data_IF_492054482816
#
_entry.id   IF_492054482816
#
_cell.length_a   1.000
_cell.length_b   1.000
_cell.length_c   1.000
_cell.angle_alpha   90.00
_cell.angle_beta   90.00
_cell.angle_gamma   90.00
#
_symmetry.space_group_name_H-M   'P 1'
#
loop_
_entity.id
_entity.type
_entity.pdbx_description
1 polymer ?
#
# COMPACT_ATOMS: atom_id res chain seq x y z
N UNK A 1 16.62 -5.21 -12.02
CA UNK A 1 17.65 -5.09 -11.23
C UNK A 1 18.09 -3.61 -12.49
N UNK A 2 18.43 -3.60 -13.24
CA UNK A 2 19.20 -2.62 -14.40
C UNK A 2 18.20 -1.29 -14.01
N UNK A 3 16.85 -0.93 -13.69
CA UNK A 3 16.46 0.49 -13.49
C UNK A 3 16.63 0.82 -11.65
N UNK A 4 16.95 -0.49 -10.98
CA UNK A 4 17.17 -0.01 -9.65
C UNK A 4 18.62 0.48 -9.41
N UNK A 5 19.72 -0.03 -10.32
CA UNK A 5 21.00 0.42 -10.44
C UNK A 5 21.34 1.65 -11.30
N UNK A 6 20.41 1.99 -12.30
CA UNK A 6 20.37 3.61 -13.03
C UNK A 6 20.05 4.45 -11.88
N UNK A 7 18.70 4.20 -10.92
CA UNK A 7 18.00 4.90 -10.01
C UNK A 7 19.37 5.31 -8.93
N UNK A 8 20.06 4.16 -8.24
CA UNK A 8 21.32 4.47 -7.45
C UNK A 8 22.37 5.52 -7.84
N UNK A 9 22.51 5.11 -9.40
CA UNK A 9 23.71 5.85 -10.08
C UNK A 9 23.35 7.08 -10.14
N UNK A 10 21.57 7.30 -10.31
CA UNK A 10 21.76 9.11 -10.55
C UNK A 10 21.48 9.60 -8.88
N UNK A 11 21.46 8.48 -8.09
CA UNK A 11 21.61 9.19 -6.71
C UNK A 11 23.14 9.08 -6.28
N UNK A 12 23.93 9.00 -6.62
CA UNK A 12 25.53 9.35 -6.44
C UNK A 12 26.12 8.36 -5.20
N UNK A 13 25.00 7.15 -5.10
CA UNK A 13 25.75 6.33 -4.19
C UNK A 13 26.91 5.70 -4.61
N UNK A 14 28.33 4.92 -3.69
CA UNK A 14 29.23 4.65 -4.22
C UNK A 14 28.88 3.04 -4.68
N UNK A 15 29.25 2.34 -5.70
CA UNK A 15 28.81 1.08 -6.38
C UNK A 15 28.87 -0.30 -5.72
N UNK A 16 30.01 -0.08 -4.90
CA UNK A 16 30.80 -0.72 -3.83
C UNK A 16 29.31 -0.98 -2.76
N UNK A 17 28.16 -0.52 -2.37
CA UNK A 17 27.11 -0.74 -1.87
C UNK A 17 25.98 -1.59 -2.50
N UNK A 18 25.70 -1.17 -3.47
CA UNK A 18 24.52 -1.79 -4.33
C UNK A 18 24.10 -2.88 -4.41
N UNK A 19 25.42 -3.98 -4.13
CA UNK A 19 25.35 -5.07 -4.18
C UNK A 19 24.79 -5.55 -2.60
N UNK A 20 24.76 -4.77 -1.73
CA UNK A 20 24.12 -4.71 -0.56
C UNK A 20 22.42 -4.13 -1.20
N UNK A 21 22.34 -2.83 -1.63
CA UNK A 21 20.68 -2.70 -1.90
C UNK A 21 19.70 -3.06 -3.04
N UNK A 22 19.96 -3.78 -3.78
CA UNK A 22 19.63 -3.89 -4.94
C UNK A 22 18.53 -5.49 -4.57
N UNK A 23 19.40 -6.48 -3.56
CA UNK A 23 18.26 -7.83 -3.34
C UNK A 23 17.14 -7.15 -2.32
N UNK A 24 17.80 -6.20 -1.41
CA UNK A 24 16.30 -5.72 -0.57
C UNK A 24 15.54 -4.73 -1.22
N UNK A 25 15.61 -4.32 -2.70
CA UNK A 25 14.79 -3.76 -3.14
C UNK A 25 14.12 -4.35 -3.54
N UNK A 26 14.61 -5.65 -4.70
CA UNK A 26 14.26 -6.43 -5.01
C UNK A 26 13.10 -7.37 -4.29
N UNK A 27 13.47 -7.88 -3.24
CA UNK A 27 12.28 -8.43 -2.19
C UNK A 27 11.85 -7.90 -2.14
N UNK A 28 11.51 -6.13 -1.41
CA UNK A 28 10.55 -5.12 -1.63
C UNK A 28 9.40 -5.12 -2.52
N UNK A 29 10.56 -4.84 -4.17
CA UNK A 29 9.42 -4.92 -5.14
C UNK A 29 8.86 -6.32 -5.59
N UNK A 30 9.48 -7.30 -5.56
CA UNK A 30 8.23 -8.69 -5.40
C UNK A 30 7.00 -8.54 -4.01
N UNK A 31 7.81 -8.90 -2.86
CA UNK A 31 6.77 -8.40 -1.89
C UNK A 31 5.34 -7.05 -2.05
N UNK A 32 5.84 -6.59 -2.75
CA UNK A 32 4.80 -5.19 -2.98
C UNK A 32 3.91 -5.43 -4.25
N UNK A 33 4.56 -5.71 -5.14
CA UNK A 33 4.19 -6.03 -6.42
C UNK A 33 3.43 -7.67 -7.26
N UNK A 34 3.94 -8.71 -6.51
CA UNK A 34 3.57 -10.35 -6.77
C UNK A 34 2.64 -10.89 -5.82
N UNK A 35 2.56 -10.42 -4.61
CA UNK A 35 1.62 -10.47 -3.14
C UNK A 35 0.16 -10.37 -3.88
N UNK A 36 -0.35 -10.24 -4.74
CA UNK A 36 -2.07 -9.66 -5.25
C UNK A 36 -3.02 -9.75 -4.08
N UNK A 37 -2.23 -10.75 -3.30
CA UNK A 37 -3.18 -11.43 -2.07
C UNK A 37 -2.93 -10.02 -0.62
N UNK A 38 -1.84 -9.51 -0.90
CA UNK A 38 -1.83 -7.96 0.15
C UNK A 38 -2.55 -7.00 -0.32
N UNK A 39 -2.89 -6.85 -1.65
CA UNK A 39 -3.51 -5.50 -2.12
C UNK A 39 -5.06 -5.96 -1.84
N UNK A 40 -5.61 -7.38 -1.88
CA UNK A 40 -6.79 -7.83 -2.26
C UNK A 40 -7.19 -8.18 -1.34
N UNK A 41 -6.58 -9.05 -0.56
CA UNK A 41 -6.85 -9.86 1.13
C UNK A 41 -7.09 -9.11 2.21
N UNK A 42 -7.76 -9.11 2.67
CA UNK A 42 -7.70 -8.65 3.98
C UNK A 42 -6.89 -8.96 5.31
N UNK A 43 -6.55 -10.71 4.88
CA UNK A 43 -6.00 -11.31 6.41
C UNK A 43 -4.51 -11.28 5.88
N UNK A 44 -3.96 -10.84 4.93
CA UNK A 44 -2.62 -10.64 4.05
C UNK A 44 -1.59 -9.54 4.15
N UNK A 45 -2.89 -8.35 4.38
CA UNK A 45 -2.61 -6.91 5.15
C UNK A 45 -1.89 -6.41 6.05
N UNK A 46 -0.93 -5.91 6.16
CA UNK A 46 -0.11 -5.05 7.40
C UNK A 46 -0.86 -4.97 8.22
N UNK A 47 -1.36 -4.91 9.65
CA UNK A 47 -1.73 -4.24 10.28
C UNK A 47 -1.40 -2.85 10.75
N UNK A 48 -2.35 -2.08 11.21
CA UNK A 48 -2.31 -0.47 10.73
C UNK A 48 -1.53 -0.03 12.08
N UNK A 49 -2.20 -1.00 13.30
CA UNK A 49 -1.64 -0.52 14.36
C UNK A 49 0.22 -0.67 15.02
N UNK A 50 0.49 -2.24 14.31
CA UNK A 50 1.55 -2.82 14.28
C UNK A 50 2.03 -3.18 12.50
N UNK A 51 2.83 -2.30 12.02
CA UNK A 51 3.11 -3.02 10.59
C UNK A 51 3.89 -3.84 10.43
N UNK A 52 4.50 -4.90 11.85
CA UNK A 52 5.41 -5.89 12.25
C UNK A 52 4.43 -6.92 11.89
N UNK A 53 2.84 -7.03 12.20
CA UNK A 53 2.07 -8.07 12.11
C UNK A 53 1.14 -8.11 10.75
N UNK A 54 0.50 -8.90 10.38
CA UNK A 54 -0.53 -9.13 9.09
C UNK A 54 -2.27 -8.79 10.32
N UNK A 55 -2.51 -8.65 9.44
CA UNK A 55 -4.05 -8.34 9.88
C UNK A 55 -4.63 -9.87 10.59
N UNK A 56 -4.13 -10.93 9.84
CA UNK A 56 -4.42 -12.46 10.59
C UNK A 56 -3.89 -12.80 11.51
N UNK A 57 -2.32 -12.45 11.87
CA UNK A 57 -1.67 -12.40 12.92
C UNK A 57 -2.24 -11.73 13.94
N UNK A 58 -2.90 -10.50 13.89
CA UNK A 58 -3.13 -9.60 15.22
C UNK A 58 -4.38 -10.11 15.50
N UNK A 59 -5.36 -10.69 14.50
CA UNK A 59 -6.58 -11.30 14.63
C UNK A 59 -6.30 -12.53 16.16
N UNK A 60 -5.36 -13.49 15.11
CA UNK A 60 -5.01 -14.81 16.08
C UNK A 60 -4.63 -14.28 17.44
N UNK A 61 -3.45 -13.46 17.84
CA UNK A 61 -3.07 -12.59 18.83
C UNK A 61 -3.88 -12.21 19.60
N UNK A 62 -4.81 -11.40 19.48
CA UNK A 62 -6.25 -10.82 19.81
C UNK A 62 -7.05 -12.10 20.74
N UNK A 63 -7.50 -12.87 19.59
CA UNK A 63 -7.91 -14.19 19.81
C UNK A 63 -7.59 -15.25 21.27
N UNK A 64 -6.25 -15.75 21.34
CA UNK A 64 -5.77 -15.49 22.01
C UNK A 64 -5.89 -14.89 23.60
N UNK A 65 -5.24 -13.49 23.37
CA UNK A 65 -5.60 -12.67 24.43
C UNK A 65 -6.90 -12.93 25.63
N UNK A 66 -7.97 -13.47 24.84
CA UNK A 66 -9.09 -13.25 24.96
C UNK A 66 -9.22 -14.53 25.51
N UNK A 67 -8.52 -15.69 25.55
CA UNK A 67 -8.69 -16.78 25.87
C UNK A 67 -9.44 -17.41 24.94
N UNK A 68 -9.31 -17.23 23.69
CA UNK A 68 -10.36 -18.60 22.91
C UNK A 68 -9.74 -18.14 21.30
N UNK A 69 -10.37 -17.92 20.11
CA UNK A 69 -10.22 -17.91 18.69
C UNK A 69 -10.80 -17.31 18.47
N UNK A 70 -10.50 -16.21 17.76
CA UNK A 70 -11.23 -15.50 16.47
C UNK A 70 -10.94 -15.43 15.10
N UNK A 71 -12.28 -14.91 14.60
CA UNK A 71 -11.79 -15.08 13.03
C UNK A 71 -12.99 -13.95 12.46
N UNK A 72 -12.38 -13.49 11.47
CA UNK A 72 -13.32 -12.59 10.41
C UNK A 72 -14.06 -13.42 9.39
N UNK A 73 -15.06 -12.97 10.00
CA UNK A 73 -16.29 -14.01 8.18
C UNK A 73 -16.71 -12.63 7.38
N UNK A 74 -16.73 -11.64 7.64
CA UNK A 74 -17.01 -10.42 6.57
C UNK A 74 -16.98 -9.28 7.24
N UNK A 75 -16.33 -8.34 6.08
CA UNK A 75 -16.65 -6.96 6.42
C UNK A 75 -17.05 -5.96 5.08
N UNK A 76 -17.35 -5.20 5.24
CA UNK A 76 -17.94 -4.24 4.27
C UNK A 76 -17.37 -2.89 4.52
N UNK A 77 -16.50 -2.33 3.57
CA UNK A 77 -15.36 -1.11 3.65
C UNK A 77 -16.61 0.00 2.82
N UNK A 78 -17.37 1.03 3.17
CA UNK A 78 -18.13 2.14 2.56
C UNK A 78 -17.44 3.28 2.31
N UNK A 79 -16.90 4.35 1.12
CA UNK A 79 -16.63 5.09 1.12
C UNK A 79 -17.46 6.38 0.40
N UNK A 80 -17.47 7.69 1.05
CA UNK A 80 -18.70 8.33 0.19
C UNK A 80 -18.08 9.08 -1.05
N UNK A 81 -18.60 8.62 -1.92
CA UNK A 81 -18.40 9.01 -3.35
C UNK A 81 -17.77 7.96 -4.28
N UNK A 82 -17.58 6.54 -3.34
CA UNK A 82 -17.37 5.23 -4.20
C UNK A 82 -18.21 5.00 -5.47
N UNK A 83 -17.53 5.05 -6.88
CA UNK A 83 -18.42 4.94 -7.95
C UNK A 83 -18.67 6.08 -9.02
N UNK A 84 -18.37 7.49 -8.09
CA UNK A 84 -19.33 8.03 -8.52
C UNK A 84 -18.10 8.80 -9.18
N UNK A 85 -17.94 9.26 -10.19
CA UNK A 85 -17.38 10.59 -11.10
C UNK A 85 -16.93 11.74 -10.17
N UNK A 86 -15.62 11.67 -10.43
CA UNK A 86 -15.01 12.55 -9.15
C UNK A 86 -15.49 14.28 -10.69
N UNK A 87 -16.61 15.05 -10.53
CA UNK A 87 -16.38 15.91 -11.32
C UNK A 87 -15.39 17.06 -11.36
N UNK A 88 -14.54 17.03 -12.03
CA UNK A 88 -13.15 18.70 -12.15
C UNK A 88 -14.22 19.69 -12.48
N UNK A 89 -14.40 20.20 -11.80
CA UNK A 89 -15.09 21.55 -12.17
C UNK A 89 -14.02 23.14 -11.98
N UNK A 90 -13.74 23.43 -13.43
CA UNK A 90 -12.74 24.25 -13.62
C UNK A 90 -13.17 25.62 -13.33
N UNK A 91 -13.27 25.74 -11.99
CA UNK A 91 -13.69 27.57 -11.34
C UNK A 91 -13.39 28.58 -12.05
N UNK A 92 -11.80 28.52 -12.81
CA UNK A 92 -11.83 29.75 -13.96
C UNK A 92 -12.47 29.59 -15.15
N UNK A 93 -12.65 28.66 -15.52
CA UNK A 93 -13.61 28.43 -17.04
C UNK A 93 -14.43 28.90 -16.42
N UNK A 94 -15.55 28.80 -15.64
CA UNK A 94 -16.89 29.03 -15.13
C UNK A 94 -16.89 30.69 -14.84
N UNK A 95 -15.88 31.38 -14.29
CA UNK A 95 -15.61 32.69 -13.67
C UNK A 95 -15.73 33.71 -15.24
N UNK A 96 -14.71 32.85 -16.44
CA UNK A 96 -14.69 33.36 -17.44
C UNK A 96 -15.86 33.59 -18.37
N UNK A 97 -16.65 32.20 -18.27
CA UNK A 97 -17.80 32.56 -19.01
C UNK A 97 -18.97 33.13 -18.52
N UNK A 98 -18.99 33.51 -17.08
CA UNK A 98 -19.98 34.52 -16.44
C UNK A 98 -19.82 36.17 -17.04
N UNK A 99 -18.35 36.36 -16.91
CA UNK A 99 -17.78 37.68 -17.21
C UNK A 99 -17.86 38.23 -19.17
N UNK A 100 -18.45 37.48 -19.91
CA UNK A 100 -18.13 37.52 -21.27
C UNK A 100 -20.50 37.56 -21.11
#
# INVERSE_FOLDING_TARGET
EEKIKATLKEQGKPEKIWDKIVPGQLARYIADNTTLDKELALLDQNYVLDDKLTVAQAVAAAGKAAGGTAEITAFIRLEVGEGLEKKVDDFAAEVAAQMA
#
